data_IF_290320136030
#
_entry.id   IF_290320136030
#
_cell.length_a   1.000
_cell.length_b   1.000
_cell.length_c   1.000
_cell.angle_alpha   90.00
_cell.angle_beta   90.00
_cell.angle_gamma   90.00
#
_symmetry.space_group_name_H-M   'P 1'
#
loop_
_entity.id
_entity.type
_entity.pdbx_description
1 polymer ?
#
# COMPACT_ATOMS: atom_id res chain seq x y z
N UNK A 1 -9.78 57.87 38.29
CA UNK A 1 -9.65 56.48 38.51
C UNK A 1 -9.42 55.32 37.35
N UNK A 2 -8.26 54.57 37.40
CA UNK A 2 -7.87 53.87 38.29
C UNK A 2 -6.30 53.23 37.68
N UNK A 3 -5.13 53.76 38.74
CA UNK A 3 -4.22 53.23 37.93
C UNK A 3 -3.29 51.23 38.04
N UNK A 4 -2.95 50.75 37.65
CA UNK A 4 -2.71 49.41 37.91
C UNK A 4 -1.21 49.75 37.60
N UNK A 5 0.03 49.49 38.76
CA UNK A 5 0.89 49.55 38.85
C UNK A 5 1.80 47.76 38.67
N UNK A 6 2.46 47.57 37.24
CA UNK A 6 3.84 46.60 37.20
C UNK A 6 4.75 46.80 38.55
N UNK A 7 5.27 45.98 39.37
CA UNK A 7 6.47 45.54 40.33
C UNK A 7 7.37 45.05 40.05
N UNK A 8 8.33 45.35 40.65
CA UNK A 8 9.56 44.98 39.66
C UNK A 8 10.51 43.95 40.91
N UNK A 9 11.15 42.80 40.33
CA UNK A 9 11.87 42.29 40.65
C UNK A 9 13.19 42.30 41.92
N UNK A 10 13.83 41.45 42.68
CA UNK A 10 14.32 39.84 42.64
C UNK A 10 14.14 39.62 43.77
N UNK A 11 15.66 38.44 44.27
CA UNK A 11 15.59 37.10 44.50
C UNK A 11 16.71 36.80 45.87
N UNK A 12 16.33 35.35 45.94
CA UNK A 12 18.04 34.92 47.23
C UNK A 12 18.24 33.43 47.26
N UNK A 13 19.46 33.36 47.12
CA UNK A 13 20.32 32.44 47.35
C UNK A 13 20.57 32.00 48.67
N UNK A 14 20.87 30.47 49.55
CA UNK A 14 21.81 29.42 48.95
C UNK A 14 21.00 28.38 49.58
N UNK A 15 21.12 26.86 49.41
CA UNK A 15 21.99 26.35 50.17
C UNK A 15 22.80 24.89 49.97
N UNK A 16 23.55 24.46 50.63
CA UNK A 16 24.57 23.32 49.92
C UNK A 16 24.72 21.97 50.59
N UNK A 17 25.10 21.01 50.47
CA UNK A 17 25.86 20.03 51.38
C UNK A 17 25.03 18.86 51.56
N UNK A 18 25.21 17.45 51.24
CA UNK A 18 26.48 16.90 50.75
C UNK A 18 26.87 15.11 50.95
N UNK A 19 28.01 14.76 49.96
CA UNK A 19 28.08 13.15 50.14
C UNK A 19 27.39 12.56 50.16
N UNK A 20 27.49 11.74 49.72
CA UNK A 20 28.56 10.13 49.56
C UNK A 20 28.35 9.55 48.33
N UNK A 21 29.89 9.02 47.89
CA UNK A 21 29.81 7.86 46.61
C UNK A 21 29.98 6.48 47.63
N UNK A 22 29.27 5.80 46.58
CA UNK A 22 29.30 4.09 46.16
C UNK A 22 28.91 4.08 44.79
N UNK A 23 29.78 3.15 44.23
CA UNK A 23 29.73 1.99 43.23
C UNK A 23 29.64 0.80 43.57
N UNK A 24 28.70 0.44 42.47
CA UNK A 24 28.46 -0.89 42.05
C UNK A 24 28.55 -1.36 41.02
N UNK A 25 29.12 -2.46 40.65
CA UNK A 25 29.39 -3.25 39.51
C UNK A 25 28.58 -4.02 38.95
N UNK A 26 27.94 -4.07 37.91
CA UNK A 26 26.72 -4.92 37.12
C UNK A 26 27.49 -6.25 37.31
N UNK A 27 25.96 -6.88 37.38
CA UNK A 27 26.23 -8.87 37.49
C UNK A 27 24.45 -8.86 37.84
N UNK A 28 23.97 -9.56 36.46
CA UNK A 28 22.08 -9.67 36.36
C UNK A 28 22.19 -9.96 35.09
N UNK A 29 22.64 -10.81 34.52
CA UNK A 29 22.24 -12.18 33.94
C UNK A 29 20.88 -12.40 32.64
N UNK A 30 21.40 -13.33 32.27
CA UNK A 30 20.52 -13.29 30.38
C UNK A 30 19.00 -13.42 30.91
N UNK A 31 18.44 -12.42 30.11
CA UNK A 31 16.57 -12.28 29.86
C UNK A 31 16.69 -13.76 28.88
N UNK A 32 16.17 -14.61 29.44
CA UNK A 32 15.03 -16.20 28.64
C UNK A 32 14.22 -15.00 27.88
N UNK A 33 14.56 -15.52 26.65
CA UNK A 33 12.94 -15.54 25.85
C UNK A 33 11.90 -16.27 26.36
N UNK A 34 10.67 -15.99 26.59
CA UNK A 34 9.93 -16.65 27.33
C UNK A 34 9.67 -17.52 25.71
N UNK A 35 9.37 -18.28 25.97
CA UNK A 35 8.92 -19.60 25.03
C UNK A 35 7.39 -18.55 24.04
N UNK A 36 6.72 -18.42 23.51
CA UNK A 36 5.59 -18.07 22.73
C UNK A 36 4.96 -19.15 23.09
N UNK A 37 3.37 -19.18 23.63
CA UNK A 37 2.76 -20.03 24.38
C UNK A 37 2.10 -20.79 23.46
N UNK A 38 2.21 -22.26 22.79
CA UNK A 38 1.82 -22.83 21.65
C UNK A 38 0.07 -22.23 21.50
N UNK A 39 -0.21 -21.64 20.35
CA UNK A 39 -1.50 -21.32 19.83
C UNK A 39 -2.42 -22.28 18.91
N UNK A 40 -3.01 -23.69 19.85
CA UNK A 40 -3.98 -24.14 19.40
C UNK A 40 -5.08 -23.80 19.53
N UNK A 41 -5.84 -23.61 18.69
CA UNK A 41 -7.56 -23.87 18.42
C UNK A 41 -7.93 -22.99 16.96
N UNK A 42 -8.71 -23.46 16.41
CA UNK A 42 -9.37 -23.08 15.50
C UNK A 42 -7.88 -22.22 14.19
N UNK A 43 -8.69 -23.12 13.20
CA UNK A 43 -7.75 -23.11 11.57
C UNK A 43 -8.55 -22.19 10.92
N UNK A 44 -8.50 -20.92 11.17
CA UNK A 44 -9.16 -19.55 10.48
C UNK A 44 -8.38 -20.03 9.08
N UNK A 45 -8.72 -20.47 7.81
CA UNK A 45 -8.19 -20.52 6.64
C UNK A 45 -8.04 -19.00 6.37
N UNK A 46 -6.46 -18.85 6.16
CA UNK A 46 -6.05 -17.69 5.65
C UNK A 46 -7.13 -17.05 4.61
N UNK A 47 -6.69 -15.58 4.69
CA UNK A 47 -7.65 -14.68 4.08
C UNK A 47 -6.77 -13.74 3.09
N UNK A 48 -6.54 -13.72 1.79
CA UNK A 48 -6.00 -12.52 1.26
C UNK A 48 -6.77 -11.93 0.10
N UNK A 49 -6.45 -10.55 -0.49
CA UNK A 49 -6.83 -10.70 -1.74
C UNK A 49 -6.30 -10.42 -3.18
N UNK A 50 -6.86 -10.50 -3.94
CA UNK A 50 -5.77 -10.19 -5.26
C UNK A 50 -6.34 -8.46 -5.87
N UNK A 51 -4.91 -7.72 -6.26
CA UNK A 51 -5.49 -6.40 -6.65
C UNK A 51 -5.09 -6.85 -7.72
N UNK A 52 -5.10 -5.67 -9.08
CA UNK A 52 -4.87 -5.07 -9.97
C UNK A 52 -4.93 -3.82 -10.59
N UNK A 53 -3.41 -3.42 -10.84
CA UNK A 53 -3.89 -1.95 -11.60
C UNK A 53 -4.50 -2.44 -13.19
N UNK A 54 -6.01 -1.32 -13.21
CA UNK A 54 -6.96 -1.61 -14.11
C UNK A 54 -7.00 -0.26 -14.76
N UNK A 55 -8.18 -0.13 -15.90
CA UNK A 55 -8.64 1.37 -16.61
C UNK A 55 -7.47 1.57 -16.95
N UNK A 56 -6.24 1.19 -17.25
CA UNK A 56 -5.06 1.94 -17.99
C UNK A 56 -5.00 2.15 -19.25
N UNK A 57 -6.48 1.85 -20.22
CA UNK A 57 -6.41 2.31 -21.41
C UNK A 57 -6.61 3.78 -21.55
N UNK A 58 -6.09 4.86 -22.51
CA UNK A 58 -6.39 6.03 -22.70
C UNK A 58 -6.79 6.34 -24.12
N UNK A 59 -8.67 6.53 -24.23
CA UNK A 59 -8.56 7.82 -25.64
C UNK A 59 -8.63 6.39 -26.32
N UNK A 60 -8.08 5.96 -27.65
CA UNK A 60 -8.13 5.81 -28.77
C UNK A 60 -7.03 4.10 -28.47
N UNK A 61 -5.90 4.25 -27.24
CA UNK A 61 -4.70 3.11 -26.84
C UNK A 61 -5.56 2.45 -25.96
N UNK A 62 -5.14 0.60 -26.09
CA UNK A 62 -5.95 0.06 -25.28
C UNK A 62 -4.61 -0.49 -24.76
N UNK A 63 -4.73 -1.49 -23.47
CA UNK A 63 -3.63 -1.90 -22.26
C UNK A 63 -4.22 -3.02 -22.08
N UNK A 64 -3.94 -4.06 -21.98
CA UNK A 64 -4.41 -4.92 -21.00
C UNK A 64 -5.83 -6.04 -21.55
N UNK A 65 -6.01 -6.82 -20.70
CA UNK A 65 -7.61 -7.57 -20.98
C UNK A 65 -8.45 -7.32 -19.35
N UNK A 66 -8.79 -5.93 -19.48
CA UNK A 66 -9.76 -5.27 -18.24
C UNK A 66 -10.72 -6.58 -18.12
N UNK A 67 -11.28 -6.70 -18.75
CA UNK A 67 -12.45 -7.29 -18.78
C UNK A 67 -12.62 -8.89 -18.35
N UNK A 68 -11.59 -9.40 -18.76
CA UNK A 68 -10.93 -10.66 -18.45
C UNK A 68 -10.58 -10.71 -16.46
N UNK A 69 -9.61 -9.65 -16.69
CA UNK A 69 -9.31 -9.08 -15.07
C UNK A 69 -10.76 -8.78 -14.16
N UNK A 70 -11.03 -7.89 -14.20
CA UNK A 70 -12.76 -7.99 -13.64
C UNK A 70 -12.94 -9.25 -13.00
N UNK A 71 -13.15 -9.93 -13.56
CA UNK A 71 -13.75 -11.40 -13.28
C UNK A 71 -12.73 -12.27 -12.39
N UNK A 72 -11.52 -12.28 -12.09
CA UNK A 72 -10.51 -12.54 -11.61
C UNK A 72 -10.08 -12.27 -10.34
N UNK A 73 -9.78 -10.94 -10.49
CA UNK A 73 -9.44 -10.01 -9.34
C UNK A 73 -10.58 -9.96 -8.03
N UNK A 74 -9.93 -9.89 -6.57
CA UNK A 74 -11.38 -9.02 -5.78
C UNK A 74 -11.21 -7.60 -5.82
N UNK A 75 -10.10 -6.85 -5.75
CA UNK A 75 -10.13 -5.37 -5.59
C UNK A 75 -9.13 -4.76 -6.98
N UNK A 76 -9.55 -3.85 -7.77
CA UNK A 76 -9.42 -3.36 -8.80
C UNK A 76 -8.98 -1.48 -8.77
N UNK A 77 -7.16 -1.25 -8.77
CA UNK A 77 -7.05 0.08 -8.58
C UNK A 77 -7.11 0.82 -10.18
N UNK A 78 -7.98 1.78 -10.36
CA UNK A 78 -8.88 1.93 -11.24
C UNK A 78 -7.79 3.13 -11.47
N UNK A 79 -6.99 3.56 -12.88
CA UNK A 79 -6.60 4.94 -13.17
C UNK A 79 -7.29 5.48 -13.56
N UNK A 80 -6.80 7.05 -12.82
CA UNK A 80 -7.58 8.83 -12.52
C UNK A 80 -6.98 9.38 -13.35
N UNK A 81 -6.72 9.84 -14.70
CA UNK A 81 -6.54 10.21 -15.83
C UNK A 81 -5.79 11.05 -15.87
N UNK A 82 -4.37 11.06 -15.05
CA UNK A 82 -3.20 11.40 -15.28
C UNK A 82 -2.01 11.02 -15.74
N UNK A 83 -1.82 9.63 -15.20
CA UNK A 83 -0.96 8.37 -15.87
C UNK A 83 -1.75 7.55 -16.62
N UNK A 84 -2.60 7.68 -16.91
CA UNK A 84 -3.77 6.98 -17.86
C UNK A 84 -5.22 6.86 -16.90
N UNK A 85 -6.25 6.43 -18.02
CA UNK A 85 -7.77 5.93 -17.42
C UNK A 85 -8.43 7.38 -17.75
N UNK A 86 -8.48 7.47 -19.35
CA UNK A 86 -9.64 8.82 -19.68
C UNK A 86 -11.21 8.31 -19.09
N UNK A 87 -11.81 9.74 -19.33
CA UNK A 87 -13.55 9.54 -18.22
C UNK A 87 -14.37 8.30 -18.65
N UNK A 88 -14.06 8.28 -20.22
CA UNK A 88 -14.98 6.99 -20.67
C UNK A 88 -14.27 5.42 -19.99
N UNK A 89 -12.93 5.20 -20.37
CA UNK A 89 -12.47 4.08 -19.87
C UNK A 89 -12.74 4.33 -17.80
N UNK A 90 -12.13 5.11 -17.20
CA UNK A 90 -13.02 5.07 -15.75
C UNK A 90 -13.98 4.73 -15.77
N UNK A 91 -15.13 5.55 -16.57
CA UNK A 91 -16.89 5.01 -16.33
C UNK A 91 -16.96 3.22 -16.92
N UNK A 92 -15.86 2.93 -17.77
CA UNK A 92 -16.14 1.41 -17.97
C UNK A 92 -15.99 0.47 -17.02
N UNK A 93 -14.69 0.95 -16.59
CA UNK A 93 -13.95 0.14 -15.36
C UNK A 93 -14.80 0.08 -14.06
N UNK A 94 -15.28 1.50 -13.75
CA UNK A 94 -16.52 1.08 -12.64
C UNK A 94 -17.59 0.15 -12.80
N UNK A 95 -18.03 0.32 -13.69
CA UNK A 95 -18.81 -0.62 -14.51
C UNK A 95 -18.56 -2.56 -14.58
N UNK A 96 -17.53 -2.09 -14.65
CA UNK A 96 -17.15 -3.64 -14.82
C UNK A 96 -16.51 -3.86 -13.10
N UNK A 97 -16.27 -3.34 -12.46
CA UNK A 97 -16.23 -3.22 -10.88
C UNK A 97 -17.76 -3.72 -10.41
N UNK A 98 -18.59 -2.45 -10.76
CA UNK A 98 -19.90 -3.34 -10.45
C UNK A 98 -20.22 -4.00 -10.60
N UNK A 99 -20.18 -4.71 -11.92
CA UNK A 99 -21.06 -5.76 -12.20
C UNK A 99 -20.51 -7.18 -11.67
N UNK A 100 -18.91 -7.31 -11.85
CA UNK A 100 -18.06 -8.18 -11.05
C UNK A 100 -18.25 -8.76 -9.50
N UNK A 101 -18.54 -7.41 -8.46
CA UNK A 101 -18.74 -7.51 -7.25
C UNK A 101 -17.08 -7.03 -6.78
N UNK A 102 -16.39 -6.64 -7.63
CA UNK A 102 -15.30 -6.07 -7.05
C UNK A 102 -15.05 -4.63 -6.58
N UNK A 103 -13.81 -4.62 -5.35
CA UNK A 103 -13.45 -3.32 -4.68
C UNK A 103 -13.01 -2.65 -5.61
N UNK A 104 -13.83 -1.57 -5.65
CA UNK A 104 -12.80 -0.53 -6.78
C UNK A 104 -12.57 0.43 -5.83
N UNK A 105 -10.96 0.65 -6.14
CA UNK A 105 -9.57 1.49 -5.70
C UNK A 105 -9.41 2.48 -6.49
N UNK A 106 -8.86 3.49 -6.27
CA UNK A 106 -8.40 4.73 -6.71
C UNK A 106 -7.04 4.70 -6.88
N UNK A 107 -6.50 4.87 -8.38
CA UNK A 107 -4.95 4.49 -8.38
C UNK A 107 -4.32 5.77 -8.97
N UNK A 108 -4.48 6.76 -8.29
CA UNK A 108 -3.73 8.16 -8.72
C UNK A 108 -2.68 7.92 -8.84
N UNK A 109 -1.79 8.65 -9.77
CA UNK A 109 -0.78 8.79 -10.43
C UNK A 109 -0.24 9.98 -10.15
N UNK A 110 0.78 10.05 -10.89
CA UNK A 110 1.64 11.80 -11.37
C UNK A 110 1.22 11.95 -12.61
N UNK A 111 0.86 13.10 -12.86
CA UNK A 111 0.41 14.10 -14.07
C UNK A 111 1.57 13.77 -15.22
N UNK A 112 1.71 12.16 -15.46
CA UNK A 112 3.03 12.51 -16.44
C UNK A 112 2.36 11.08 -17.40
N UNK A 113 0.95 11.43 -17.98
CA UNK A 113 0.76 10.65 -19.07
C UNK A 113 1.61 9.92 -20.06
N UNK A 114 2.57 10.97 -20.55
CA UNK A 114 3.41 10.19 -21.53
C UNK A 114 4.79 9.37 -20.95
N UNK A 115 4.72 9.65 -19.85
CA UNK A 115 5.63 8.47 -18.46
C UNK A 115 4.70 7.54 -18.08
N UNK A 116 3.75 7.61 -18.62
CA UNK A 116 2.48 6.77 -17.58
C UNK A 116 2.77 6.25 -16.15
N UNK A 117 3.02 7.95 -15.59
CA UNK A 117 3.43 7.68 -14.27
C UNK A 117 4.24 7.15 -13.18
N UNK A 118 5.54 6.56 -14.24
CA UNK A 118 6.65 5.77 -14.22
C UNK A 118 7.54 6.25 -13.72
N UNK A 119 7.64 7.81 -14.09
CA UNK A 119 8.80 8.63 -14.18
C UNK A 119 8.75 9.22 -12.68
N UNK A 120 9.85 9.14 -12.12
CA UNK A 120 9.82 10.38 -10.64
C UNK A 120 10.13 12.03 -10.88
N UNK A 121 8.56 12.17 -10.57
CA UNK A 121 8.57 14.21 -10.37
C UNK A 121 8.86 14.41 -9.32
N UNK A 122 9.63 16.00 -8.73
CA UNK A 122 9.64 16.79 -7.91
C UNK A 122 8.51 17.46 -7.70
N UNK A 123 7.18 16.67 -7.22
CA UNK A 123 6.34 17.82 -7.07
C UNK A 123 6.14 17.96 -5.82
N UNK A 124 5.53 19.03 -5.53
CA UNK A 124 5.55 19.92 -3.91
C UNK A 124 4.84 18.79 -3.31
N UNK A 125 4.55 18.72 -1.65
CA UNK A 125 3.65 17.60 -1.36
C UNK A 125 2.04 18.39 -0.87
N UNK A 126 2.01 19.67 -1.08
CA UNK A 126 0.59 20.74 -0.98
C UNK A 126 0.10 20.50 -2.44
N UNK A 127 0.73 19.98 -3.63
CA UNK A 127 0.42 19.95 -4.95
C UNK A 127 0.34 18.36 -5.05
N UNK A 128 0.54 17.62 -4.98
CA UNK A 128 0.77 16.20 -4.24
C UNK A 128 -0.75 15.83 -3.66
N UNK A 129 -0.66 16.22 -2.60
CA UNK A 129 -2.31 16.63 -1.70
C UNK A 129 -3.41 16.52 -2.54
N UNK A 130 -3.32 18.11 -3.61
CA UNK A 130 -4.38 18.48 -4.46
C UNK A 130 -4.53 18.00 -5.56
N UNK A 131 -3.45 16.78 -6.28
CA UNK A 131 -3.33 15.91 -7.45
C UNK A 131 -4.00 14.64 -6.93
N UNK A 132 -4.04 14.05 -5.75
CA UNK A 132 -5.42 13.15 -5.26
C UNK A 132 -6.41 13.60 -4.87
N UNK A 133 -6.37 14.87 -4.74
CA UNK A 133 -8.17 14.67 -4.63
C UNK A 133 -8.99 14.96 -5.70
N UNK A 134 -8.18 15.46 -6.83
CA UNK A 134 -9.21 15.62 -7.91
C UNK A 134 -9.32 14.46 -8.22
N UNK A 135 -8.28 13.20 -8.25
CA UNK A 135 -8.03 11.82 -9.12
C UNK A 135 -8.85 11.08 -8.74
N UNK A 136 -9.18 11.51 -6.89
CA UNK A 136 -10.09 10.57 -6.35
C UNK A 136 -11.36 10.80 -6.36
N UNK A 137 -11.70 12.51 -6.57
CA UNK A 137 -13.11 12.86 -6.52
C UNK A 137 -13.65 12.77 -8.26
N UNK A 138 -12.33 12.42 -9.22
CA UNK A 138 -12.98 12.46 -10.58
C UNK A 138 -13.45 11.06 -10.42
N UNK A 139 -12.25 10.27 -9.90
CA UNK A 139 -13.27 8.72 -10.40
C UNK A 139 -14.30 8.24 -9.00
N UNK A 140 -14.51 8.24 -7.64
CA UNK A 140 -15.83 8.80 -6.94
C UNK A 140 -16.70 9.43 -7.28
N UNK A 141 -16.86 10.25 -8.16
CA UNK A 141 -17.88 10.83 -9.03
C UNK A 141 -18.28 10.20 -9.72
N UNK A 142 -17.78 9.70 -10.59
CA UNK A 142 -18.24 8.34 -11.34
C UNK A 142 -18.70 6.88 -10.97
N UNK A 143 -18.17 6.61 -10.05
CA UNK A 143 -18.40 5.34 -9.20
C UNK A 143 -20.07 5.73 -8.83
N UNK A 144 -20.21 7.31 -8.00
CA UNK A 144 -21.57 7.58 -7.48
C UNK A 144 -22.64 7.24 -8.35
N UNK A 145 -22.26 8.17 -9.71
CA UNK A 145 -23.15 7.71 -10.72
C UNK A 145 -23.89 6.52 -11.46
N UNK A 146 -22.92 5.53 -10.91
CA UNK A 146 -23.17 3.49 -11.38
C UNK A 146 -23.56 3.14 -10.02
N UNK A 147 -24.12 3.78 -8.84
CA UNK A 147 -24.52 3.31 -7.59
C UNK A 147 -23.33 2.88 -6.35
N UNK A 148 -22.21 2.62 -6.95
CA UNK A 148 -20.75 2.20 -6.08
C UNK A 148 -20.13 3.17 -5.58
N UNK A 149 -19.37 2.82 -4.81
CA UNK A 149 -18.12 4.07 -4.46
C UNK A 149 -16.84 3.36 -4.49
N UNK A 150 -15.76 4.16 -4.53
CA UNK A 150 -14.49 4.22 -4.36
C UNK A 150 -14.26 3.50 -2.72
N UNK A 151 -13.76 2.58 -2.46
CA UNK A 151 -13.21 1.51 -1.33
C UNK A 151 -12.15 1.48 -0.74
N UNK A 152 -10.80 2.13 -1.52
CA UNK A 152 -9.60 2.18 -0.90
C UNK A 152 -8.94 3.19 -1.78
N UNK A 153 -7.04 3.69 -1.58
CA UNK A 153 -6.35 4.38 -2.39
C UNK A 153 -5.38 3.59 -2.54
N UNK A 154 -4.44 3.06 -3.36
CA UNK A 154 -3.40 2.58 -4.00
C UNK A 154 -2.82 3.91 -5.24
N UNK A 155 -1.67 4.17 -4.78
CA UNK A 155 -0.96 5.00 -5.65
C UNK A 155 -0.04 4.43 -6.57
N UNK A 156 -0.29 5.17 -7.71
CA UNK A 156 0.55 4.36 -8.86
C UNK A 156 2.23 4.66 -8.84
N UNK A 157 2.96 3.39 -9.70
CA UNK A 157 4.28 3.91 -10.61
C UNK A 157 5.46 4.49 -9.43
N UNK A 158 5.65 5.96 -9.80
CA UNK A 158 6.81 6.31 -9.35
C UNK A 158 5.96 6.95 -7.92
N UNK A 159 5.05 7.31 -7.86
CA UNK A 159 4.29 7.95 -6.83
C UNK A 159 4.12 7.32 -5.67
N UNK A 160 3.89 5.76 -5.48
CA UNK A 160 3.81 4.82 -5.08
C UNK A 160 5.31 4.47 -4.16
N UNK A 161 6.33 4.28 -4.78
CA UNK A 161 7.65 4.60 -4.80
C UNK A 161 7.86 5.91 -3.97
N UNK A 162 7.82 6.86 -4.00
CA UNK A 162 7.92 7.94 -3.49
C UNK A 162 7.22 7.96 -2.16
N UNK A 163 5.98 7.80 -2.41
CA UNK A 163 4.95 7.47 -0.81
C UNK A 163 6.01 6.18 0.22
N UNK A 164 6.61 5.51 -0.25
CA UNK A 164 7.02 4.43 0.52
C UNK A 164 8.57 4.71 1.32
N UNK A 165 9.06 5.95 0.50
CA UNK A 165 10.34 7.08 0.84
C UNK A 165 10.32 8.23 1.46
N UNK A 166 9.49 8.93 1.04
CA UNK A 166 9.86 10.68 1.42
C UNK A 166 8.18 10.42 2.59
N UNK A 167 8.99 10.99 3.84
CA UNK A 167 7.96 10.89 4.89
C UNK A 167 6.89 12.02 4.59
N UNK A 168 7.75 13.21 4.41
CA UNK A 168 6.44 14.48 3.48
C UNK A 168 5.59 14.78 2.64
N UNK A 169 5.94 13.93 1.37
CA UNK A 169 4.55 13.28 0.51
C UNK A 169 4.07 12.55 1.35
N UNK A 170 4.46 11.00 2.04
CA UNK A 170 3.69 10.70 2.13
C UNK A 170 2.35 11.12 3.82
N UNK A 171 3.21 11.87 4.72
CA UNK A 171 2.13 12.69 5.54
C UNK A 171 1.57 13.11 4.56
N UNK A 172 1.28 14.36 4.14
CA UNK A 172 0.34 15.17 3.02
C UNK A 172 -0.80 14.46 1.96
N UNK A 173 0.15 12.80 1.49
CA UNK A 173 -0.67 12.43 0.92
C UNK A 173 -1.66 11.66 2.08
N UNK A 174 -1.35 11.40 3.25
CA UNK A 174 -2.58 10.35 3.96
C UNK A 174 -3.17 11.63 5.11
N UNK A 175 -2.81 12.58 5.10
CA UNK A 175 -3.86 13.92 5.50
C UNK A 175 -5.25 14.19 4.49
N UNK A 176 -4.21 14.47 3.41
CA UNK A 176 -5.69 14.66 2.41
C UNK A 176 -6.25 13.71 1.92
N UNK A 177 -5.52 12.21 1.86
CA UNK A 177 -7.18 11.15 2.14
C UNK A 177 -8.13 10.98 3.23
N UNK A 178 -7.32 11.70 4.56
CA UNK A 178 -7.73 11.43 5.87
C UNK A 178 -9.61 13.15 5.79
N UNK A 179 -8.71 13.72 5.10
CA UNK A 179 -9.57 14.58 4.71
C UNK A 179 -10.68 14.70 4.20
N UNK A 180 -10.46 13.55 3.17
CA UNK A 180 -11.72 13.40 2.33
C UNK A 180 -12.52 12.37 2.73
N UNK A 181 -12.26 11.11 2.89
CA UNK A 181 -12.60 10.22 3.83
C UNK A 181 -12.00 9.24 4.64
N UNK A 182 -12.45 9.65 6.30
CA UNK A 182 -11.20 8.93 6.77
C UNK A 182 -11.54 6.85 6.89
N UNK A 183 -12.30 6.56 6.09
CA UNK A 183 -12.77 4.83 6.24
C UNK A 183 -12.19 4.44 4.72
N UNK A 184 -11.61 5.34 3.54
CA UNK A 184 -10.80 4.66 3.07
C UNK A 184 -9.29 4.24 3.32
N UNK A 185 -9.10 2.88 3.27
CA UNK A 185 -7.88 2.55 3.47
C UNK A 185 -7.11 2.73 2.09
N UNK A 186 -5.64 2.92 2.78
CA UNK A 186 -4.38 3.22 1.42
C UNK A 186 -4.00 1.79 1.94
N UNK A 187 -3.52 1.29 0.27
CA UNK A 187 -2.70 -0.13 0.45
C UNK A 187 -1.55 0.07 -0.85
N UNK A 188 -0.52 0.19 0.31
CA UNK A 188 1.11 0.19 -0.18
C UNK A 188 2.07 -0.72 0.48
N UNK A 189 2.92 -0.32 0.16
CA UNK A 189 4.44 -1.28 0.84
C UNK A 189 4.63 -1.64 1.73
N UNK A 190 4.48 -2.09 2.96
CA UNK A 190 4.73 -2.23 4.13
C UNK A 190 6.19 -1.73 4.94
N UNK A 191 6.06 -0.96 5.86
CA UNK A 191 7.19 -0.29 6.39
C UNK A 191 7.88 0.26 5.78
N UNK A 192 7.28 1.23 4.40
CA UNK A 192 7.35 2.42 4.46
C UNK A 192 6.61 3.79 5.22
N UNK A 193 7.03 4.68 4.76
CA UNK A 193 6.82 6.16 4.86
C UNK A 193 5.33 6.30 5.11
N UNK A 194 4.69 5.66 3.59
CA UNK A 194 2.95 5.49 3.54
C UNK A 194 2.20 5.11 4.97
N UNK A 195 3.30 3.87 5.21
CA UNK A 195 2.17 2.87 6.09
C UNK A 195 2.54 3.62 7.88
N UNK A 196 3.26 4.80 7.67
CA UNK A 196 3.45 5.31 9.19
C UNK A 196 3.09 6.61 8.67
N UNK A 197 2.70 7.39 8.06
CA UNK A 197 1.84 8.80 7.44
C UNK A 197 0.36 8.18 8.12
N UNK A 198 -0.29 6.87 7.23
CA UNK A 198 -1.53 6.41 7.01
C UNK A 198 -2.26 6.49 8.75
N UNK A 199 -0.81 5.46 9.40
CA UNK A 199 -1.58 5.09 10.70
C UNK A 199 -1.24 6.61 12.14
N UNK A 200 -0.72 7.63 11.42
CA UNK A 200 -0.40 8.49 12.03
C UNK A 200 -1.54 9.57 11.72
N UNK A 201 -2.66 9.69 10.98
CA UNK A 201 -3.31 10.11 10.05
C UNK A 201 -5.19 9.85 10.28
N UNK A 202 -4.63 8.05 11.37
CA UNK A 202 -5.94 7.69 11.41
C UNK A 202 -6.86 6.48 10.67
N UNK A 203 -6.14 6.48 9.48
CA UNK A 203 -6.00 5.61 7.98
C UNK A 203 -6.05 4.18 9.04
N UNK A 204 -6.95 3.45 7.85
CA UNK A 204 -6.64 1.79 7.44
C UNK A 204 -5.29 1.96 6.54
N UNK A 205 -4.38 1.08 6.88
CA UNK A 205 -3.67 0.49 6.18
C UNK A 205 -3.79 -0.80 5.81
N UNK A 206 -3.23 -1.19 4.39
CA UNK A 206 -3.36 -2.77 4.16
C UNK A 206 -1.76 -2.47 3.20
N UNK A 207 -1.37 -3.71 3.49
CA UNK A 207 0.00 -4.18 2.88
C UNK A 207 0.00 -4.94 1.73
N UNK A 208 0.70 -4.23 0.86
CA UNK A 208 0.54 -5.28 -0.38
C UNK A 208 2.28 -5.81 -0.68
N UNK A 209 1.76 -7.12 -1.20
CA UNK A 209 3.04 -7.87 -1.36
C UNK A 209 2.67 -8.31 -3.08
N UNK A 210 3.82 -9.01 -4.19
CA UNK A 210 3.92 -9.24 -5.21
C UNK A 210 4.43 -10.57 -5.60
N UNK A 211 3.65 -11.45 -5.85
CA UNK A 211 4.16 -12.36 -6.78
C UNK A 211 5.16 -12.70 -7.08
N UNK A 212 4.97 -11.81 -7.90
CA UNK A 212 5.70 -11.69 -9.37
C UNK A 212 7.39 -10.46 -9.78
N UNK A 213 7.44 -10.10 -8.72
CA UNK A 213 8.57 -9.54 -8.46
C UNK A 213 9.99 -9.88 -7.51
N UNK A 214 10.88 -9.43 -8.30
CA UNK A 214 12.25 -9.75 -7.09
C UNK A 214 12.05 -9.13 -6.03
N UNK A 215 12.34 -9.48 -4.73
CA UNK A 215 12.93 -8.61 -3.58
C UNK A 215 14.12 -8.37 -3.32
N UNK A 216 14.68 -7.29 -2.93
CA UNK A 216 16.23 -6.73 -2.34
C UNK A 216 16.63 -7.43 -1.02
N UNK A 217 17.67 -7.16 -1.06
CA UNK A 217 17.94 -7.50 0.78
C UNK A 217 17.93 -6.39 2.23
N UNK A 218 17.04 -5.58 1.32
CA UNK A 218 16.61 -4.08 2.28
C UNK A 218 15.29 -4.40 2.29
N UNK A 219 14.33 -5.35 1.42
CA UNK A 219 13.37 -5.98 1.53
C UNK A 219 12.06 -5.08 0.55
N UNK A 220 12.82 -4.17 -0.21
CA UNK A 220 12.18 -3.60 -1.18
C UNK A 220 12.61 -4.14 -2.43
N UNK A 221 10.90 -3.86 -3.60
CA UNK A 221 11.32 -4.51 -4.92
C UNK A 221 12.06 -3.91 -5.58
N UNK A 222 13.19 -4.89 -6.54
CA UNK A 222 14.29 -4.45 -7.44
C UNK A 222 13.58 -3.76 -8.80
N UNK A 223 14.82 -2.66 -8.87
CA UNK A 223 13.93 -1.26 -9.96
C UNK A 223 13.74 -2.49 -11.09
N UNK A 224 12.84 -2.06 -11.64
CA UNK A 224 12.60 -2.42 -13.29
C UNK A 224 14.12 -2.63 -13.90
N UNK A 225 13.89 -3.87 -14.58
CA UNK A 225 15.21 -4.09 -15.87
C UNK A 225 16.45 -4.03 -14.82
N UNK A 226 16.31 -4.29 -13.45
CA UNK A 226 17.33 -5.20 -12.81
C UNK A 226 17.54 -6.86 -13.18
N UNK A 227 18.26 -7.32 -12.96
CA UNK A 227 18.32 -8.99 -13.05
C UNK A 227 17.40 -9.33 -11.59
N UNK A 228 16.44 -10.41 -12.26
CA UNK A 228 15.46 -10.93 -11.07
C UNK A 228 14.27 -10.21 -10.76
N UNK A 229 14.33 -8.67 -11.08
CA UNK A 229 13.21 -8.19 -11.02
C UNK A 229 12.18 -8.31 -11.58
N UNK A 230 11.39 -9.43 -11.90
CA UNK A 230 10.69 -10.27 -12.25
C UNK A 230 10.74 -11.66 -12.51
N UNK A 231 9.39 -12.11 -11.97
CA UNK A 231 9.41 -13.79 -12.33
C UNK A 231 7.99 -13.92 -13.29
N UNK A 232 8.88 -14.72 -14.35
CA UNK A 232 7.87 -14.84 -15.78
C UNK A 232 7.28 -16.44 -15.56
N UNK A 233 7.83 -17.31 -14.77
CA UNK A 233 7.16 -18.66 -14.63
C UNK A 233 5.79 -18.30 -13.80
N UNK A 234 4.91 -18.51 -14.37
CA UNK A 234 3.60 -18.84 -13.81
C UNK A 234 3.62 -19.97 -12.59
N UNK A 235 4.31 -20.88 -12.80
CA UNK A 235 3.85 -21.64 -11.26
C UNK A 235 4.77 -21.30 -10.31
N UNK A 236 5.74 -20.77 -10.67
CA UNK A 236 6.61 -20.08 -9.87
C UNK A 236 5.79 -18.69 -8.73
N UNK A 237 4.78 -18.09 -9.86
CA UNK A 237 4.59 -17.14 -9.22
C UNK A 237 3.46 -17.42 -8.07
N UNK A 238 2.67 -18.50 -8.80
CA UNK A 238 1.17 -18.80 -8.30
C UNK A 238 1.95 -19.83 -6.59
N UNK A 239 2.94 -20.76 -6.87
CA UNK A 239 3.69 -21.08 -5.83
C UNK A 239 4.06 -20.10 -4.33
N UNK A 240 4.85 -18.66 -5.02
CA UNK A 240 5.14 -17.56 -4.44
C UNK A 240 4.19 -16.97 -3.52
N UNK A 241 2.64 -16.91 -4.39
CA UNK A 241 1.27 -15.97 -3.81
C UNK A 241 0.83 -17.04 -2.73
N UNK A 242 0.90 -18.68 -2.89
CA UNK A 242 0.32 -19.35 -1.95
C UNK A 242 1.20 -19.17 -0.87
N UNK A 243 2.67 -18.85 -0.58
CA UNK A 243 3.72 -18.67 0.31
C UNK A 243 3.36 -17.63 1.02
N UNK A 244 3.22 -16.55 0.74
CA UNK A 244 2.83 -15.41 0.77
C UNK A 244 1.56 -14.74 1.69
N UNK A 245 0.45 -15.81 1.30
CA UNK A 245 -0.74 -16.20 1.81
C UNK A 245 -0.57 -17.21 2.70
N UNK A 246 0.19 -17.86 3.36
CA UNK A 246 -0.25 -18.89 3.97
C UNK A 246 1.05 -18.38 4.80
N UNK A 247 2.44 -18.19 4.54
CA UNK A 247 3.22 -18.14 5.73
C UNK A 247 4.01 -17.01 5.57
N UNK A 248 3.58 -15.88 4.62
CA UNK A 248 4.39 -14.75 4.65
C UNK A 248 5.61 -14.64 3.78
N UNK A 249 6.07 -15.49 3.53
CA UNK A 249 7.35 -15.76 3.13
C UNK A 249 7.15 -15.72 1.25
N UNK A 250 8.80 -14.95 1.24
CA UNK A 250 9.22 -14.67 -0.31
C UNK A 250 10.46 -14.48 -0.30
N UNK A 251 11.24 -15.52 -1.46
CA UNK A 251 12.53 -15.47 -1.84
C UNK A 251 12.79 -14.04 -1.82
N UNK A 252 14.16 -14.05 -1.72
CA UNK A 252 15.21 -12.75 -1.91
C UNK A 252 16.35 -12.77 -2.74
N UNK A 253 16.19 -11.81 -3.70
CA UNK A 253 17.45 -12.34 -4.60
C UNK A 253 18.73 -12.36 -4.54
N UNK A 254 19.22 -11.91 -3.32
CA UNK A 254 20.49 -12.60 -2.76
C UNK A 254 20.35 -13.83 -2.17
N UNK A 255 19.64 -14.49 -2.26
CA UNK A 255 19.28 -16.13 -1.22
C UNK A 255 18.95 -15.33 0.09
N UNK A 256 17.52 -16.62 0.43
CA UNK A 256 17.26 -16.65 1.83
C UNK A 256 15.71 -16.07 1.45
N UNK A 257 15.05 -15.79 2.62
CA UNK A 257 13.28 -15.13 2.60
C UNK A 257 13.13 -13.86 3.22
N UNK A 258 12.17 -13.01 2.65
CA UNK A 258 11.35 -12.35 3.65
C UNK A 258 10.45 -12.61 4.44
N UNK A 259 10.26 -12.34 5.22
CA UNK A 259 8.58 -12.58 5.87
C UNK A 259 7.76 -11.08 5.63
N UNK A 260 6.38 -11.19 5.80
CA UNK A 260 5.68 -10.17 5.31
C UNK A 260 4.36 -10.68 5.81
N UNK A 261 3.34 -9.75 5.90
CA UNK A 261 1.99 -9.98 6.62
C UNK A 261 1.15 -9.24 5.65
N UNK A 262 1.09 -9.62 4.23
CA UNK A 262 0.01 -9.07 3.21
C UNK A 262 -1.18 -8.93 3.44
N UNK A 263 -1.88 -8.04 3.47
CA UNK A 263 -3.13 -8.05 3.00
C UNK A 263 -3.99 -8.43 1.84
N UNK A 264 -3.08 -7.72 0.55
CA UNK A 264 -3.67 -7.89 -1.02
C UNK A 264 -2.03 -8.43 -1.18
N UNK A 265 -2.33 -9.32 -2.47
CA UNK A 265 -1.38 -9.58 -3.71
C UNK A 265 -1.56 -9.03 -5.06
N UNK A 266 -0.33 -8.44 -5.43
CA UNK A 266 -0.60 -7.65 -6.59
C UNK A 266 -0.56 -8.55 -7.96
N UNK A 267 -1.13 -8.38 -8.69
CA UNK A 267 -1.19 -8.81 -10.29
C UNK A 267 -0.69 -7.68 -11.11
N UNK A 268 -0.24 -8.01 -12.10
CA UNK A 268 -0.13 -7.17 -12.84
C UNK A 268 -0.89 -7.21 -14.08
N UNK A 269 -2.07 -6.54 -14.38
CA UNK A 269 -2.96 -6.46 -16.14
C UNK A 269 -2.44 -6.17 -17.06
N UNK A 270 -0.85 -5.61 -17.23
CA UNK A 270 -0.76 -4.63 -18.50
C UNK A 270 0.55 -6.16 -19.06
N UNK A 271 0.44 -6.91 -18.43
CA UNK A 271 1.81 -8.32 -18.80
C UNK A 271 1.11 -8.79 -20.34
N UNK A 272 1.49 -9.32 -21.00
CA UNK A 272 0.88 -10.87 -22.36
C UNK A 272 1.15 -11.80 -20.82
N UNK A 273 -1.03 -12.20 -21.00
CA UNK A 273 -0.99 -13.88 -20.15
C UNK A 273 -1.32 -13.52 -18.93
N UNK A 274 -1.26 -12.26 -18.78
CA UNK A 274 -1.73 -11.72 -17.28
C UNK A 274 -3.33 -12.53 -17.13
N UNK A 275 -3.74 -12.29 -17.49
CA UNK A 275 -5.40 -13.08 -17.34
C UNK A 275 -5.20 -14.73 -16.96
N UNK A 276 -3.91 -15.64 -17.82
CA UNK A 276 -3.88 -16.91 -17.40
C UNK A 276 -3.35 -16.81 -16.38
N UNK A 277 -2.17 -16.03 -16.16
CA UNK A 277 -1.21 -15.91 -14.44
C UNK A 277 -2.18 -15.81 -13.21
N UNK A 278 -3.32 -14.71 -13.56
CA UNK A 278 -4.52 -14.43 -12.45
C UNK A 278 -5.13 -15.27 -12.22
N UNK A 279 -5.92 -16.49 -13.43
CA UNK A 279 -5.90 -17.90 -12.94
C UNK A 279 -5.66 -18.72 -12.29
N UNK A 280 -4.16 -18.92 -12.48
CA UNK A 280 -3.48 -19.89 -12.09
C UNK A 280 -3.30 -19.74 -10.46
N UNK A 281 -2.98 -18.38 -9.90
CA UNK A 281 -2.61 -18.00 -8.87
C UNK A 281 -3.70 -18.20 -8.21
N UNK A 282 -5.41 -17.49 -8.22
CA UNK A 282 -6.25 -17.49 -7.52
C UNK A 282 -6.59 -19.32 -7.37
N UNK A 283 -6.55 -19.70 -8.50
CA UNK A 283 -6.83 -21.69 -8.67
C UNK A 283 -5.86 -22.37 -7.81
N UNK A 284 -4.64 -21.91 -7.13
CA UNK A 284 -3.74 -22.64 -6.26
C UNK A 284 -3.68 -21.94 -5.05
N UNK A 285 -3.93 -20.52 -4.73
CA UNK A 285 -4.61 -20.28 -3.79
C UNK A 285 -6.06 -21.06 -2.76
N UNK A 286 -6.69 -20.50 -3.99
CA UNK A 286 -8.05 -21.56 -3.57
C UNK A 286 -8.17 -23.31 -3.13
N UNK A 287 -6.92 -23.88 -3.99
CA UNK A 287 -6.51 -25.17 -3.59
C UNK A 287 -5.88 -25.30 -2.12
N UNK A 288 -4.84 -24.51 -2.04
CA UNK A 288 -4.27 -24.16 -0.95
C UNK A 288 -5.50 -23.69 0.89
N UNK A 289 -6.18 -23.83 0.28
CA UNK A 289 -7.50 -23.84 1.19
C UNK A 289 -7.65 -21.74 1.58
N UNK A 290 -7.08 -21.16 0.97
CA UNK A 290 -6.94 -19.79 1.24
C UNK A 290 -7.95 -19.15 0.75
N UNK A 291 -8.84 -18.22 1.56
CA UNK A 291 -10.13 -17.39 0.77
C UNK A 291 -9.75 -16.18 0.44
N UNK A 292 -10.04 -16.38 -0.98
CA UNK A 292 -9.44 -15.00 -2.01
C UNK A 292 -10.98 -14.04 -1.59
N UNK A 293 -10.57 -13.23 -1.10
CA UNK A 293 -11.83 -11.89 -0.92
C UNK A 293 -11.05 -10.41 -1.03
N UNK A 294 -12.12 -9.69 -1.10
CA UNK A 294 -11.56 -8.17 -1.14
C UNK A 294 -11.19 -7.87 0.63
N UNK A 295 -9.76 -7.10 0.39
CA UNK A 295 -9.37 -6.17 1.92
C UNK A 295 -10.24 -4.95 2.43
N UNK A 296 -11.59 -4.73 1.30
CA UNK A 296 -11.85 -3.50 1.63
C UNK A 296 -13.67 -2.93 1.33
#
# INVERSE_FOLDING_TARGET
>A
MRRVRFGILPPFLVDVVGSSLRAAHPRGNARRATPHAARQNGVMAAAIDLNCDLGESFGAWRLGDDETMFGLVTSANVACGFHAGDPATMRRSVGLAARHGVALGAHPGYRDLGGFGRRALDVAPEELAAELLYQLGALDGLARAQGVRVRYVKAHGALYHRLGADERAAAAFAEALAAYDPALPVLGAPGGAIERAAQAAGLRFAREAFADRGYGADGLLLPRGAEGALVTDPEEVAARAVALATTGAVPLADGGALELAPDSICLHGDTPGAPELARRVRAALEAAGVLVRAFA
#
